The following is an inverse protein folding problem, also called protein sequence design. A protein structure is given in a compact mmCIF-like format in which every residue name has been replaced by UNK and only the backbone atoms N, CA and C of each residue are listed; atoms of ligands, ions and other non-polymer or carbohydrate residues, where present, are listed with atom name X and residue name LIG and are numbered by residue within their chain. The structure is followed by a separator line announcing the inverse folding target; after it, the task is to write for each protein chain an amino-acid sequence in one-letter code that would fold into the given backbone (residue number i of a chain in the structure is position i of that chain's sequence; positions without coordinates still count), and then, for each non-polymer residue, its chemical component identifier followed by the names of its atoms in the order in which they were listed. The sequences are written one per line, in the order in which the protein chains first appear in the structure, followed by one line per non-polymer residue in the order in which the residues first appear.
data_IF_327264525247
#
_entry.id   IF_327264525247
#
_cell.length_a   1.000
_cell.length_b   1.000
_cell.length_c   1.000
_cell.angle_alpha   90.00
_cell.angle_beta   90.00
_cell.angle_gamma   90.00
#
_symmetry.space_group_name_H-M   'P 1'
#
loop_
_entity.id
_entity.type
_entity.pdbx_description
1 polymer ?
#
# COMPACT_ATOMS: atom_id res chain seq x y z
N UNK A 1 -12.55 11.15 10.77
CA UNK A 1 -12.21 10.46 12.52
C UNK A 1 -12.92 8.66 12.56
N UNK A 2 -14.04 9.01 11.93
CA UNK A 2 -14.62 7.56 12.24
C UNK A 2 -13.82 6.21 11.70
N UNK A 3 -13.42 6.60 10.57
CA UNK A 3 -12.10 5.44 9.80
C UNK A 3 -11.02 5.51 10.63
N UNK A 4 -10.59 6.47 11.18
CA UNK A 4 -9.13 6.81 12.31
C UNK A 4 -9.38 5.35 13.61
N UNK A 5 -10.26 5.80 14.26
CA UNK A 5 -10.60 5.03 15.31
C UNK A 5 -10.85 3.30 15.65
N UNK A 6 -12.09 3.72 14.10
CA UNK A 6 -11.90 1.92 13.68
C UNK A 6 -10.66 1.43 13.56
N UNK A 7 -9.80 1.92 12.59
CA UNK A 7 -8.48 1.40 11.92
C UNK A 7 -7.15 0.96 13.29
N UNK A 8 -7.68 1.88 14.16
CA UNK A 8 -6.77 2.42 15.29
C UNK A 8 -7.07 0.67 16.12
N UNK A 9 -8.43 0.64 16.75
CA UNK A 9 -8.88 -0.12 17.15
C UNK A 9 -8.74 -1.65 16.95
N UNK A 10 -9.16 -2.02 15.33
CA UNK A 10 -8.83 -3.48 14.89
C UNK A 10 -7.29 -3.56 14.61
N UNK A 11 -6.02 -2.84 14.58
CA UNK A 11 -5.15 -3.12 14.64
C UNK A 11 -4.08 -3.41 16.48
N UNK A 12 -4.85 -2.76 17.05
CA UNK A 12 -4.65 -2.70 18.63
C UNK A 12 -5.06 -3.88 18.75
N UNK A 13 -6.45 -4.59 18.39
CA UNK A 13 -7.53 -5.48 19.13
C UNK A 13 -6.73 -6.91 18.31
N UNK A 14 -6.14 -6.86 16.79
CA UNK A 14 -5.40 -7.98 16.56
C UNK A 14 -4.04 -7.74 17.14
N UNK A 15 -3.05 -7.23 17.70
CA UNK A 15 -2.09 -6.96 18.29
C UNK A 15 -2.29 -7.99 19.43
N UNK A 16 -3.66 -7.36 20.46
CA UNK A 16 -3.67 -8.59 21.53
C UNK A 16 -4.06 -9.58 21.13
N UNK A 17 -4.81 -9.45 20.21
CA UNK A 17 -4.79 -11.16 19.91
C UNK A 17 -3.78 -12.26 19.19
N UNK A 18 -2.30 -11.33 18.92
CA UNK A 18 -1.43 -12.27 18.88
C UNK A 18 -0.46 -12.23 20.37
N UNK A 19 -0.68 -11.60 21.03
CA UNK A 19 -0.38 -11.65 22.69
C UNK A 19 -0.64 -12.99 23.28
N UNK A 20 -2.07 -12.68 23.35
CA UNK A 20 -2.73 -14.04 23.72
C UNK A 20 -1.69 -15.53 23.30
N UNK A 21 -1.42 -15.63 21.98
CA UNK A 21 -1.04 -16.89 21.70
C UNK A 21 0.57 -17.53 21.87
N UNK A 22 1.50 -15.94 22.61
CA UNK A 22 2.74 -16.48 22.69
C UNK A 22 3.11 -16.02 24.27
N UNK A 23 1.92 -15.90 25.02
CA UNK A 23 2.46 -15.67 26.33
C UNK A 23 2.05 -13.86 26.46
N UNK A 24 1.13 -13.33 27.17
CA UNK A 24 0.83 -12.23 27.72
C UNK A 24 2.00 -11.33 28.03
N UNK A 25 2.99 -11.33 27.70
CA UNK A 25 3.75 -9.88 28.23
C UNK A 25 4.24 -9.18 27.36
N UNK A 26 4.80 -7.83 28.11
CA UNK A 26 4.46 -6.76 27.59
C UNK A 26 5.58 -6.48 26.28
N UNK A 27 6.76 -7.42 26.17
CA UNK A 27 7.16 -7.39 24.94
C UNK A 27 6.44 -7.85 23.73
N UNK A 28 5.51 -8.14 24.33
CA UNK A 28 4.82 -9.48 23.11
C UNK A 28 4.18 -8.83 22.81
N UNK A 29 3.55 -7.89 23.56
CA UNK A 29 2.53 -7.34 22.93
C UNK A 29 2.69 -6.04 22.20
N UNK A 30 4.14 -5.72 21.96
CA UNK A 30 4.70 -4.73 21.68
C UNK A 30 5.04 -5.32 20.38
N UNK A 31 5.79 -6.38 20.39
CA UNK A 31 5.19 -7.04 19.01
C UNK A 31 4.69 -7.08 17.94
N UNK A 32 3.33 -7.78 18.49
CA UNK A 32 2.14 -7.76 17.92
C UNK A 32 1.75 -6.80 17.64
N UNK A 33 1.50 -5.57 18.59
CA UNK A 33 1.39 -4.68 17.74
C UNK A 33 1.85 -3.78 16.20
N UNK A 34 3.40 -3.62 16.51
CA UNK A 34 4.68 -3.48 15.50
C UNK A 34 4.09 -4.52 14.58
N UNK A 35 3.93 -5.53 14.34
CA UNK A 35 4.21 -6.56 13.02
C UNK A 35 2.79 -6.17 12.43
N UNK A 36 1.63 -5.77 13.33
CA UNK A 36 0.16 -5.99 12.80
C UNK A 36 -0.08 -4.26 12.00
N UNK A 37 0.94 -3.39 12.78
CA UNK A 37 0.87 -2.23 11.95
C UNK A 37 1.55 -2.20 11.03
N UNK A 38 3.46 -2.84 10.61
CA UNK A 38 3.92 -3.15 9.95
C UNK A 38 3.05 -3.38 8.90
N UNK A 39 2.34 -4.83 8.95
CA UNK A 39 1.77 -5.26 7.71
C UNK A 39 0.51 -4.15 7.16
N UNK A 40 -0.26 -3.37 8.33
CA UNK A 40 -1.11 -2.60 7.78
C UNK A 40 -0.86 -1.55 6.90
N UNK A 41 0.29 -0.82 7.72
CA UNK A 41 1.57 -0.06 6.71
C UNK A 41 1.52 -0.74 5.48
N UNK A 42 2.19 -1.80 4.42
CA UNK A 42 2.34 -2.28 3.51
C UNK A 42 1.26 -2.09 2.70
N UNK A 43 0.14 -2.67 3.67
CA UNK A 43 -1.02 -2.58 2.24
C UNK A 43 -2.00 -1.07 2.09
N UNK A 44 -1.58 -0.34 3.08
CA UNK A 44 -1.79 0.81 2.95
C UNK A 44 -1.62 1.90 1.45
N UNK A 45 -0.52 1.93 2.02
CA UNK A 45 0.52 2.16 0.86
C UNK A 45 1.03 1.27 -0.23
N UNK A 46 0.14 -0.38 -0.59
CA UNK A 46 0.15 -0.68 -1.37
C UNK A 46 -1.67 -0.25 -2.48
N UNK A 47 -2.59 0.09 -1.57
CA UNK A 47 -3.74 1.05 -2.22
C UNK A 47 -3.42 2.39 -2.36
N UNK A 48 -2.60 2.73 -1.67
CA UNK A 48 -2.12 4.26 -2.17
C UNK A 48 -1.72 4.36 -3.77
N UNK A 49 -0.46 3.41 -3.87
CA UNK A 49 0.17 3.45 -5.17
C UNK A 49 -1.31 2.39 -6.35
N UNK A 50 -2.23 2.21 -6.18
CA UNK A 50 -3.46 1.84 -6.70
C UNK A 50 -4.46 3.08 -6.89
N UNK A 51 -4.37 3.76 -5.62
CA UNK A 51 -5.46 4.56 -5.75
C UNK A 51 -5.32 5.58 -6.73
N UNK A 52 -3.85 6.01 -7.01
CA UNK A 52 -3.02 7.15 -7.46
C UNK A 52 -3.33 7.21 -8.82
N UNK A 53 -3.04 5.71 -9.55
CA UNK A 53 -3.24 5.01 -11.08
C UNK A 53 -1.75 4.94 -11.26
N UNK A 54 -0.50 4.99 -10.26
CA UNK A 54 0.31 4.57 -10.84
C UNK A 54 0.73 3.27 -11.21
N UNK A 55 -0.26 2.12 -11.36
CA UNK A 55 -0.49 1.23 -12.55
C UNK A 55 -1.00 1.39 -13.79
N UNK A 56 -1.26 2.60 -13.98
CA UNK A 56 -1.96 3.29 -15.26
C UNK A 56 -0.95 3.56 -16.23
N UNK A 57 -0.11 4.82 -15.18
CA UNK A 57 1.00 5.10 -15.29
C UNK A 57 2.08 4.33 -16.15
N UNK A 58 3.02 3.28 -15.20
CA UNK A 58 3.86 2.59 -15.36
C UNK A 58 3.39 1.75 -16.97
N UNK A 59 2.00 1.00 -17.33
CA UNK A 59 1.77 0.46 -17.97
C UNK A 59 1.85 1.08 -19.59
N UNK A 60 1.27 2.81 -19.27
CA UNK A 60 1.59 3.07 -20.19
C UNK A 60 3.18 3.93 -20.41
N UNK A 61 3.75 3.70 -19.77
CA UNK A 61 5.37 3.78 -20.19
C UNK A 61 6.42 2.63 -20.68
N UNK A 62 5.38 1.44 -20.11
CA UNK A 62 5.90 0.53 -20.70
C UNK A 62 5.74 0.43 -22.29
N UNK A 63 4.06 0.43 -22.78
CA UNK A 63 4.15 0.57 -23.91
C UNK A 63 4.89 1.23 -24.76
N UNK A 64 5.02 2.75 -24.24
CA UNK A 64 6.14 3.42 -25.51
C UNK A 64 7.49 2.87 -25.13
N UNK A 65 7.83 2.18 -24.26
CA UNK A 65 9.14 2.19 -24.10
C UNK A 65 9.43 0.84 -24.87
N UNK A 66 8.30 0.14 -25.39
CA UNK A 66 7.97 -0.92 -26.47
C UNK A 66 8.23 -0.77 -27.65
N UNK A 67 7.21 0.23 -27.64
CA UNK A 67 7.12 0.86 -29.36
C UNK A 67 8.66 1.87 -29.10
N UNK A 68 9.44 2.17 -28.28
CA UNK A 68 10.94 2.92 -28.93
C UNK A 68 11.56 2.16 -29.12
N UNK A 69 12.00 0.95 -28.80
CA UNK A 69 12.58 -0.14 -28.76
C UNK A 69 12.61 -0.92 -29.79
N UNK A 70 10.81 -0.86 -30.34
CA UNK A 70 10.79 -1.82 -31.60
C UNK A 70 11.50 -1.72 -32.96
N UNK A 71 11.58 -2.47 -33.79
CA UNK A 71 12.02 -2.02 -35.38
C UNK A 71 11.01 -1.78 -36.31
N UNK A 72 11.33 -0.94 -37.19
CA UNK A 72 10.06 -0.11 -37.98
C UNK A 72 9.03 -1.30 -38.45
N UNK A 73 9.04 -2.36 -39.11
CA UNK A 73 8.62 -3.66 -39.42
C UNK A 73 7.30 -3.77 -38.34
N UNK A 74 7.75 -3.61 -36.91
CA UNK A 74 7.21 -3.97 -35.92
C UNK A 74 5.80 -2.55 -35.40
N UNK A 75 6.67 -1.35 -35.53
CA UNK A 75 6.25 -0.16 -35.21
C UNK A 75 4.60 0.13 -36.03
N UNK A 76 4.65 -0.06 -37.31
CA UNK A 76 3.70 0.15 -38.35
C UNK A 76 2.93 -1.26 -38.10
N UNK A 77 2.68 -2.49 -37.66
CA UNK A 77 2.51 -2.98 -37.13
C UNK A 77 1.29 -3.17 -35.18
N UNK A 78 2.13 -2.09 -34.68
CA UNK A 78 1.65 -1.23 -33.72
C UNK A 78 0.88 -0.43 -33.60
N UNK A 79 1.46 0.46 -34.86
CA UNK A 79 0.28 1.96 -34.51
C UNK A 79 -1.21 1.23 -35.88
N UNK A 80 -1.39 0.14 -36.26
CA UNK A 80 -2.46 -0.21 -36.11
C UNK A 80 -3.39 -0.72 -35.08
N UNK A 81 -2.49 -1.22 -33.73
CA UNK A 81 -2.86 -1.75 -32.65
C UNK A 81 -4.14 -0.66 -31.60
N UNK A 82 -5.37 -1.08 -31.54
CA UNK A 82 -5.75 0.39 -30.96
C UNK A 82 -5.81 0.55 -29.56
N UNK A 83 -4.73 -0.77 -29.28
CA UNK A 83 -4.26 -0.50 -27.42
C UNK A 83 -2.87 0.09 -27.55
N UNK A 84 -2.51 0.47 -28.54
CA UNK A 84 -1.16 1.35 -28.46
C UNK A 84 -1.41 2.92 -28.55
N UNK A 85 -2.91 2.98 -29.19
CA UNK A 85 -3.55 4.84 -29.50
C UNK A 85 -4.18 4.95 -28.19
N UNK A 86 -4.52 3.78 -27.12
CA UNK A 86 -5.10 4.18 -25.65
C UNK A 86 -4.65 5.38 -25.45
N UNK A 87 -5.45 6.75 -24.90
CA UNK A 87 -5.05 7.56 -24.01
C UNK A 87 -4.78 7.12 -22.55
N UNK A 88 -3.81 7.87 -22.23
CA UNK A 88 -3.83 8.02 -20.72
C UNK A 88 -4.82 8.01 -19.88
N UNK A 89 -5.00 7.01 -19.58
CA UNK A 89 -6.95 7.73 -18.04
C UNK A 89 -6.44 7.39 -16.75
N UNK A 90 -5.58 8.03 -16.41
CA UNK A 90 -5.45 7.99 -14.96
C UNK A 90 -6.68 7.66 -13.99
N UNK A 91 -6.65 6.18 -13.94
CA UNK A 91 -7.73 6.23 -12.86
C UNK A 91 -6.95 6.78 -11.27
N UNK A 92 -7.96 7.72 -10.82
CA UNK A 92 -7.66 8.50 -9.40
C UNK A 92 -9.15 8.05 -8.92
N UNK A 93 -9.23 6.84 -8.66
CA UNK A 93 -10.12 6.31 -7.51
C UNK A 93 -9.33 6.55 -5.77
N UNK A 94 -9.39 7.64 -5.32
CA UNK A 94 -9.44 7.52 -3.98
C UNK A 94 -10.30 6.54 -2.90
N UNK A 95 -9.40 5.52 -2.38
CA UNK A 95 -10.21 4.95 -1.45
C UNK A 95 -10.30 5.80 -0.18
N UNK A 96 -11.20 6.18 0.39
CA UNK A 96 -11.64 6.83 1.84
C UNK A 96 -10.64 6.33 3.00
N UNK A 97 -10.55 4.81 3.00
CA UNK A 97 -9.64 4.65 3.82
C UNK A 97 -7.65 4.52 3.85
N UNK A 98 -7.45 4.13 2.59
CA UNK A 98 -5.88 4.46 2.49
C UNK A 98 -5.56 5.59 3.40
N UNK A 99 -5.59 6.56 3.35
CA UNK A 99 -4.81 7.87 4.47
C UNK A 99 -5.08 7.49 5.66
N UNK A 100 -6.34 7.06 6.08
CA UNK A 100 -6.37 6.67 7.73
C UNK A 100 -5.79 5.48 7.93
N UNK A 101 -5.70 4.74 6.99
CA UNK A 101 -4.80 3.26 7.36
C UNK A 101 -2.95 3.55 7.68
N UNK A 102 -2.30 4.11 6.80
CA UNK A 102 -1.43 4.68 6.36
C UNK A 102 -0.61 5.49 7.55
N UNK A 103 -1.84 6.58 8.00
CA UNK A 103 -1.39 7.47 9.34
C UNK A 103 -1.26 6.68 10.60
N UNK A 104 -2.46 5.78 10.93
CA UNK A 104 -2.60 4.84 11.95
C UNK A 104 -1.26 4.15 12.25
N UNK A 105 -1.19 3.02 10.96
CA UNK A 105 -0.14 2.14 11.09
C UNK A 105 1.29 2.44 11.52
N UNK A 106 1.45 3.43 10.43
CA UNK A 106 2.55 4.51 10.67
C UNK A 106 2.75 5.17 12.08
N UNK A 107 2.44 5.83 13.06
CA UNK A 107 2.08 6.62 14.12
C UNK A 107 2.43 5.18 14.94
N UNK A 108 1.62 4.16 14.71
CA UNK A 108 1.45 2.89 16.13
C UNK A 108 3.13 2.16 15.84
N UNK A 109 3.39 1.84 14.38
CA UNK A 109 4.94 1.84 13.86
C UNK A 109 6.10 2.18 14.92
N UNK A 110 5.95 3.63 14.78
CA UNK A 110 6.78 4.68 15.40
C UNK A 110 7.06 4.52 16.83
N UNK A 111 5.71 4.44 17.32
CA UNK A 111 5.20 4.77 18.69
C UNK A 111 6.08 2.98 19.26
N UNK A 112 5.77 2.30 19.24
CA UNK A 112 5.92 0.92 19.23
C UNK A 112 7.78 0.87 19.11
N UNK A 113 8.46 0.99 18.12
CA UNK A 113 9.68 0.99 18.18
C UNK A 113 10.27 1.81 18.89
N UNK A 114 9.47 3.47 19.78
CA UNK A 114 10.01 4.31 20.18
C UNK A 114 10.05 3.72 21.73
N UNK A 115 8.85 3.13 22.03
CA UNK A 115 8.62 2.44 23.20
C UNK A 115 9.67 0.91 23.27
N UNK A 116 9.64 0.18 22.40
CA UNK A 116 11.03 -1.01 22.38
C UNK A 116 12.22 -0.64 22.57
N UNK A 117 12.54 0.80 22.60
CA UNK A 117 13.87 1.22 22.70
C UNK A 117 14.26 1.74 24.01
N UNK A 118 13.10 1.96 24.27
CA UNK A 118 13.08 2.49 26.23
C UNK A 118 12.91 0.87 27.09
N UNK A 119 12.50 0.41 26.74
CA UNK A 119 12.20 -1.39 27.21
C UNK A 119 13.25 -1.93 27.60
#
# INVERSE_FOLDING_TARGET
MKYYGIIFMIETLLGCFYALFLGFNATQLLNGIFMVSLFGLCIGLFLLIFSDGAFSIIGHSFRRFNYVMAPKRMKEAMDEDPLYKKELRIRQDKYAITMPLILISLTLVILTLIISIIL
#
